data_IF_591466202038
#
_entry.id   IF_591466202038
#
_cell.length_a   1.000
_cell.length_b   1.000
_cell.length_c   1.000
_cell.angle_alpha   90.00
_cell.angle_beta   90.00
_cell.angle_gamma   90.00
#
_symmetry.space_group_name_H-M   'P 1'
#
loop_
_entity.id
_entity.type
_entity.pdbx_description
1 polymer ?
#
# COMPACT_ATOMS: atom_id res chain seq x y z
N UNK A 1 4.53 13.13 1.58
CA UNK A 1 4.40 12.06 2.04
C UNK A 1 3.73 11.00 1.09
N UNK A 2 4.14 9.69 0.62
CA UNK A 2 3.88 8.93 -0.05
C UNK A 2 2.54 8.32 0.08
N UNK A 3 1.68 7.72 -0.94
CA UNK A 3 0.80 7.36 -0.74
C UNK A 3 1.08 5.49 -1.47
N UNK A 4 0.71 4.61 -0.64
CA UNK A 4 0.86 3.34 -1.44
C UNK A 4 -0.50 2.13 -1.20
N UNK A 5 -1.19 2.14 -2.61
CA UNK A 5 -2.12 0.87 -2.37
C UNK A 5 -1.76 -0.66 -1.74
N UNK A 6 -2.32 -1.24 -0.96
CA UNK A 6 -1.32 -2.64 -0.54
C UNK A 6 -2.67 -3.32 -1.10
N UNK A 7 -2.19 -4.75 -1.14
CA UNK A 7 -3.26 -5.75 -0.92
C UNK A 7 -3.11 -6.52 0.08
N UNK A 8 -4.46 -6.75 1.53
CA UNK A 8 -3.99 -7.21 2.48
C UNK A 8 -4.57 -8.86 2.19
N UNK A 9 -5.43 -8.72 1.01
CA UNK A 9 -6.65 -10.29 0.60
C UNK A 9 -6.31 -10.61 -0.84
N UNK A 10 -7.05 -11.34 -1.39
CA UNK A 10 -7.01 -11.69 -2.98
C UNK A 10 -7.98 -10.17 -3.19
N UNK A 11 -8.98 -10.18 -2.16
CA UNK A 11 -10.36 -9.08 -2.43
C UNK A 11 -10.44 -8.08 -1.96
N UNK A 12 -9.21 -7.57 -0.66
CA UNK A 12 -9.21 -6.58 -0.24
C UNK A 12 -8.12 -6.09 -0.63
N UNK A 13 -8.22 -4.15 -0.81
CA UNK A 13 -6.98 -3.19 -0.69
C UNK A 13 -7.15 -2.27 -0.02
N UNK A 14 -6.32 -1.88 0.30
CA UNK A 14 -6.40 -0.47 1.01
C UNK A 14 -5.42 0.31 0.64
N UNK A 15 -5.60 1.46 0.64
CA UNK A 15 -4.89 2.76 0.29
C UNK A 15 -4.38 3.40 1.14
N UNK A 16 -3.29 4.16 1.61
CA UNK A 16 -2.96 5.22 2.73
C UNK A 16 -1.89 5.49 2.72
N UNK A 17 -1.11 6.52 3.32
CA UNK A 17 0.17 6.96 3.64
C UNK A 17 1.21 5.79 4.24
N UNK A 18 2.29 5.81 3.45
CA UNK A 18 3.41 4.21 3.65
C UNK A 18 3.91 5.37 5.23
N UNK A 19 4.01 4.24 6.16
CA UNK A 19 4.62 4.43 7.19
C UNK A 19 6.20 3.34 7.28
N UNK A 20 6.04 2.64 6.80
CA UNK A 20 7.42 1.95 6.86
C UNK A 20 7.39 0.86 5.24
N UNK A 21 8.06 0.41 4.87
CA UNK A 21 8.71 -0.82 3.60
C UNK A 21 9.55 -1.52 4.32
N UNK A 22 9.12 -2.69 3.86
CA UNK A 22 10.40 -3.78 3.82
C UNK A 22 10.96 -4.18 3.09
N UNK A 23 12.25 -4.04 2.29
CA UNK A 23 12.59 -4.04 1.32
C UNK A 23 12.94 -5.38 0.77
N UNK A 24 13.24 -6.31 2.32
CA UNK A 24 13.33 -7.66 2.03
C UNK A 24 11.92 -8.63 1.56
N UNK A 25 10.76 -8.31 2.08
CA UNK A 25 10.03 -9.39 2.02
C UNK A 25 8.55 -8.44 0.52
N UNK A 26 8.93 -7.13 0.48
CA UNK A 26 8.50 -6.19 -0.63
C UNK A 26 7.02 -6.03 0.86
N UNK A 27 6.86 -5.95 1.82
CA UNK A 27 5.62 -5.33 2.47
C UNK A 27 5.62 -4.29 3.12
N UNK A 28 4.38 -3.51 2.79
CA UNK A 28 4.08 -2.26 2.79
C UNK A 28 3.58 -1.95 4.16
N UNK A 29 3.60 -0.88 4.93
CA UNK A 29 3.06 -0.74 6.02
C UNK A 29 1.62 0.49 5.58
N UNK A 30 0.91 0.82 5.65
CA UNK A 30 0.34 2.42 5.33
C UNK A 30 -0.88 2.12 6.71
N UNK A 31 -1.05 3.48 6.96
CA UNK A 31 -2.21 4.35 7.95
C UNK A 31 -3.49 4.21 7.28
N UNK A 32 -4.34 3.31 7.59
CA UNK A 32 -5.95 3.74 7.30
C UNK A 32 -6.75 4.00 8.47
N UNK A 33 -6.97 5.49 9.10
CA UNK A 33 -7.40 5.71 9.98
C UNK A 33 -6.59 6.21 11.23
N UNK A 34 -7.12 4.99 12.28
CA UNK A 34 -6.91 4.54 13.02
C UNK A 34 -5.87 3.28 13.09
N UNK A 35 -5.82 2.76 12.19
CA UNK A 35 -5.28 1.38 11.66
C UNK A 35 -4.04 1.19 11.39
N UNK A 36 -3.00 0.37 11.41
CA UNK A 36 -2.18 0.14 10.66
C UNK A 36 -2.44 -1.25 9.94
N UNK A 37 -2.27 -0.87 8.71
CA UNK A 37 -2.55 -2.07 7.59
C UNK A 37 -1.36 -2.45 7.11
N UNK A 38 -0.44 -3.81 7.19
CA UNK A 38 0.39 -4.47 6.51
C UNK A 38 0.12 -5.39 5.20
N UNK A 39 0.49 -4.91 4.14
CA UNK A 39 0.32 -5.87 2.65
C UNK A 39 1.66 -5.48 1.95
N UNK A 40 1.62 -6.49 0.53
CA UNK A 40 2.22 -6.16 -0.69
C UNK A 40 1.57 -4.93 -1.25
N UNK A 41 2.61 -4.03 -2.05
CA UNK A 41 2.52 -3.11 -2.62
C UNK A 41 1.68 -3.29 -4.11
N UNK A 42 0.50 -3.22 -4.02
CA UNK A 42 -0.15 -3.25 -5.80
C UNK A 42 0.49 -2.05 -6.57
N UNK A 43 0.91 -2.12 -7.84
CA UNK A 43 1.91 -0.99 -8.41
C UNK A 43 0.36 -0.12 -8.52
N UNK A 44 1.13 0.39 -8.85
CA UNK A 44 0.03 2.55 -8.87
C UNK A 44 -0.47 2.47 -10.41
N UNK A 45 -1.72 2.82 -9.89
CA UNK A 45 -2.54 2.75 -10.69
C UNK A 45 -2.07 3.48 -12.61
N UNK A 46 -2.16 2.66 -13.17
CA UNK A 46 -1.15 3.30 -14.72
C UNK A 46 -1.29 4.90 -14.68
N UNK A 47 -0.49 5.46 -14.53
CA UNK A 47 -0.52 6.76 -14.26
C UNK A 47 -1.54 7.62 -15.75
N UNK A 48 -1.64 8.72 -15.32
CA UNK A 48 -2.94 9.43 -16.62
C UNK A 48 -2.07 8.61 -17.78
N UNK A 49 -2.79 8.35 -18.90
CA UNK A 49 -2.01 8.26 -20.14
C UNK A 49 -2.32 9.26 -20.89
N UNK A 50 -0.73 10.05 -20.89
CA UNK A 50 -0.37 11.14 -21.90
C UNK A 50 -0.92 11.03 -23.07
#
# INVERSE_FOLDING_TARGET
>A
MTHATIRISAYISAQGPVISEDPLSGLVTIRDGARLLRGRRIAPPPGPIA
#
